data_IF_525796655587
#
_entry.id   IF_525796655587
#
_cell.length_a   1.000
_cell.length_b   1.000
_cell.length_c   1.000
_cell.angle_alpha   90.00
_cell.angle_beta   90.00
_cell.angle_gamma   90.00
#
_symmetry.space_group_name_H-M   'P 1'
#
loop_
_entity.id
_entity.type
_entity.pdbx_description
1 polymer ?
#
# COMPACT_ATOMS: atom_id res chain seq x y z
N UNK A 1 -18.90 -7.75 1.22
CA UNK A 1 -17.53 -8.41 1.82
C UNK A 1 -17.48 -8.74 3.07
N UNK A 2 -17.67 -8.10 3.93
CA UNK A 2 -17.10 -8.07 5.52
C UNK A 2 -18.20 -9.14 5.94
N UNK A 3 -19.31 -9.30 5.57
CA UNK A 3 -20.46 -10.56 6.05
C UNK A 3 -20.32 -11.70 4.83
N UNK A 4 -19.18 -11.97 4.05
CA UNK A 4 -18.65 -12.66 3.49
C UNK A 4 -17.74 -13.70 4.30
N UNK A 5 -17.06 -12.58 5.01
CA UNK A 5 -15.50 -12.99 5.40
C UNK A 5 -15.78 -13.33 6.72
N UNK A 6 -16.61 -12.50 8.10
CA UNK A 6 -17.01 -13.11 9.20
C UNK A 6 -18.16 -13.44 9.37
N UNK A 7 -17.99 -14.31 10.18
CA UNK A 7 -19.57 -15.11 10.79
C UNK A 7 -20.13 -13.87 12.36
N UNK A 8 -19.29 -13.88 12.87
CA UNK A 8 -19.81 -13.20 13.89
C UNK A 8 -20.15 -11.44 13.71
N UNK A 9 -21.13 -11.52 14.43
CA UNK A 9 -21.78 -10.40 13.93
C UNK A 9 -21.09 -8.90 14.50
N UNK A 10 -20.81 -9.10 15.55
CA UNK A 10 -19.95 -8.20 16.46
C UNK A 10 -18.55 -7.82 15.33
N UNK A 11 -18.28 -8.98 14.94
CA UNK A 11 -16.96 -8.22 13.90
C UNK A 11 -16.95 -7.97 13.07
N UNK A 12 -18.35 -8.23 12.01
CA UNK A 12 -19.01 -7.55 10.86
C UNK A 12 -19.40 -5.77 11.23
N UNK A 13 -19.78 -6.24 12.17
CA UNK A 13 -20.02 -4.25 12.70
C UNK A 13 -19.00 -3.42 13.42
N UNK A 14 -17.93 -4.21 13.76
CA UNK A 14 -16.68 -3.41 13.96
C UNK A 14 -16.00 -2.99 12.51
N UNK A 15 -16.12 -4.29 11.29
CA UNK A 15 -15.13 -3.57 10.47
C UNK A 15 -16.30 -2.61 9.19
N UNK A 16 -17.55 -2.82 9.49
CA UNK A 16 -18.54 -1.95 9.34
C UNK A 16 -17.64 -0.29 9.73
N UNK A 17 -17.90 -0.45 10.83
CA UNK A 17 -18.24 1.26 11.73
C UNK A 17 -16.44 1.53 11.78
N UNK A 18 -15.47 0.61 11.64
CA UNK A 18 -14.27 1.07 11.26
C UNK A 18 -13.77 2.10 9.91
N UNK A 19 -12.61 3.39 10.45
CA UNK A 19 -12.63 4.11 9.70
C UNK A 19 -12.33 3.39 8.28
N UNK A 20 -12.62 4.34 6.84
CA UNK A 20 -12.68 4.07 5.29
C UNK A 20 -13.24 2.46 5.36
N UNK A 21 -14.28 2.20 5.35
CA UNK A 21 -15.06 0.94 5.54
C UNK A 21 -15.27 0.61 3.99
N UNK A 22 -15.94 1.76 3.35
CA UNK A 22 -16.29 1.91 1.63
C UNK A 22 -14.89 0.89 1.10
N UNK A 23 -13.50 1.76 1.38
CA UNK A 23 -12.44 1.67 0.63
C UNK A 23 -11.77 0.28 0.72
N UNK A 24 -11.84 -0.08 2.01
CA UNK A 24 -11.67 -1.23 2.56
C UNK A 24 -12.37 -2.70 1.81
N UNK A 25 -13.28 -2.10 1.61
CA UNK A 25 -14.37 -3.22 0.63
C UNK A 25 -14.09 -3.36 -0.11
N UNK A 26 -13.77 -2.33 -1.18
CA UNK A 26 -13.56 -2.66 -2.59
C UNK A 26 -12.19 -3.62 -2.45
N UNK A 27 -11.51 -2.76 -1.85
CA UNK A 27 -9.91 -3.20 -2.08
C UNK A 27 -10.01 -5.29 -1.74
N UNK A 28 -10.68 -5.61 -0.62
CA UNK A 28 -11.04 -7.11 -0.13
C UNK A 28 -11.73 -7.44 -0.81
N UNK A 29 -12.49 -6.80 -2.23
CA UNK A 29 -13.13 -7.15 -3.71
C UNK A 29 -12.68 -7.79 -4.11
N UNK A 30 -11.17 -6.51 -4.88
CA UNK A 30 -10.53 -6.21 -5.54
C UNK A 30 -9.66 -8.10 -5.55
N UNK A 31 -8.99 -8.00 -4.27
CA UNK A 31 -7.85 -8.98 -4.01
C UNK A 31 -8.85 -10.88 -3.93
N UNK A 32 -10.30 -10.39 -3.68
CA UNK A 32 -11.35 -11.83 -4.29
C UNK A 32 -11.28 -12.00 -5.40
N UNK A 33 -11.37 -11.09 -6.18
CA UNK A 33 -11.16 -11.23 -7.46
C UNK A 33 -10.08 -11.88 -8.04
N UNK A 34 -8.87 -11.56 -7.31
CA UNK A 34 -7.60 -11.79 -7.48
C UNK A 34 -7.40 -13.56 -7.55
N UNK A 35 -7.96 -14.17 -7.09
CA UNK A 35 -8.08 -15.69 -6.35
C UNK A 35 -7.70 -15.21 -5.41
N UNK A 36 -7.42 -14.60 -4.19
CA UNK A 36 -6.59 -14.80 -3.14
C UNK A 36 -7.83 -15.53 -1.95
N UNK A 37 -7.27 -16.79 -1.22
CA UNK A 37 -8.09 -17.15 -0.62
C UNK A 37 -8.65 -16.92 0.97
N UNK A 38 -9.86 -17.24 1.19
CA UNK A 38 -10.38 -16.87 2.10
C UNK A 38 -9.87 -16.56 3.74
N UNK A 39 -8.74 -17.45 4.02
CA UNK A 39 -7.98 -17.11 5.14
C UNK A 39 -6.94 -16.49 4.79
N UNK A 40 -6.45 -16.24 3.63
CA UNK A 40 -5.66 -14.61 3.32
C UNK A 40 -6.81 -13.62 3.15
N UNK A 41 -7.59 -13.74 2.94
CA UNK A 41 -8.66 -12.35 2.53
C UNK A 41 -9.05 -11.65 3.92
N UNK A 42 -8.85 -12.80 5.74
CA UNK A 42 -9.54 -12.61 6.50
C UNK A 42 -8.27 -11.70 7.20
N UNK A 43 -6.80 -12.11 7.08
CA UNK A 43 -5.68 -11.87 7.06
C UNK A 43 -5.29 -10.45 7.03
N UNK A 44 -5.78 -10.09 5.49
CA UNK A 44 -5.76 -8.64 4.98
C UNK A 44 -6.91 -7.93 5.99
N UNK A 45 -8.16 -8.26 5.56
CA UNK A 45 -9.15 -7.14 6.46
C UNK A 45 -8.46 -7.08 7.53
N UNK A 46 -8.31 -7.79 8.39
CA UNK A 46 -7.53 -7.13 10.40
C UNK A 46 -6.18 -6.41 10.05
N UNK A 47 -5.70 -6.62 8.96
CA UNK A 47 -4.54 -5.74 8.66
C UNK A 47 -4.52 -4.08 8.24
N UNK A 48 -5.84 -4.07 6.88
CA UNK A 48 -6.05 -3.14 6.88
C UNK A 48 -6.77 -1.93 7.93
N UNK A 49 -7.90 -2.85 8.54
CA UNK A 49 -8.30 -2.80 9.68
C UNK A 49 -7.44 -1.11 10.49
N UNK A 50 -6.39 -2.11 10.78
CA UNK A 50 -5.13 -1.27 11.51
C UNK A 50 -4.66 -0.50 10.65
N UNK A 51 -4.26 -0.17 9.93
CA UNK A 51 -3.76 0.91 8.65
C UNK A 51 -4.93 1.86 8.86
N UNK A 52 -6.32 1.53 8.41
CA UNK A 52 -7.46 2.37 8.51
C UNK A 52 -7.58 2.90 9.70
N UNK A 53 -6.97 2.77 10.74
CA UNK A 53 -7.45 3.81 12.32
C UNK A 53 -6.33 4.27 12.52
N UNK A 54 -4.87 4.15 11.77
CA UNK A 54 -3.55 4.78 12.08
C UNK A 54 -3.90 5.89 10.69
N UNK A 55 -4.51 5.87 9.82
CA UNK A 55 -4.86 6.51 8.54
C UNK A 55 -5.98 7.87 9.16
N UNK A 56 -7.05 7.28 9.87
CA UNK A 56 -7.68 7.96 10.59
C UNK A 56 -7.49 9.57 10.33
N UNK A 57 -6.34 9.93 10.91
CA UNK A 57 -6.18 11.70 10.86
C UNK A 57 -5.87 12.40 9.05
N UNK A 58 -5.52 11.21 8.33
CA UNK A 58 -5.15 12.06 6.44
C UNK A 58 -6.73 11.57 6.08
N UNK A 59 -7.21 13.26 5.70
CA UNK A 59 -8.16 12.91 5.14
C UNK A 59 -8.47 12.84 3.76
N UNK A 60 -9.21 12.06 2.86
CA UNK A 60 -8.83 11.82 1.24
C UNK A 60 -7.83 10.29 1.42
N UNK A 61 -7.41 10.08 2.53
CA UNK A 61 -6.18 8.89 2.10
C UNK A 61 -5.16 9.35 1.60
N UNK A 62 -4.70 10.56 0.95
CA UNK A 62 -3.78 11.13 0.42
C UNK A 62 -2.51 11.46 1.27
N UNK A 63 -1.37 10.06 1.19
CA UNK A 63 -0.66 9.89 2.06
C UNK A 63 0.80 9.55 1.40
N UNK A 64 1.85 10.24 2.05
CA UNK A 64 3.47 10.13 1.25
C UNK A 64 3.97 8.60 2.08
N UNK A 65 4.53 7.86 1.26
CA UNK A 65 6.12 6.78 2.02
C UNK A 65 6.58 7.22 3.09
N UNK A 66 6.63 8.27 3.42
CA UNK A 66 7.05 8.99 5.03
C UNK A 66 6.14 8.70 5.78
N UNK A 67 4.97 9.49 5.81
CA UNK A 67 3.47 9.83 6.45
C UNK A 67 3.22 8.13 6.98
N UNK A 68 3.17 7.22 5.88
CA UNK A 68 3.22 5.71 6.37
C UNK A 68 3.94 5.49 7.25
N UNK A 69 5.10 5.36 6.74
CA UNK A 69 6.24 4.82 7.36
C UNK A 69 6.31 5.24 9.03
N UNK A 70 5.75 6.66 9.41
CA UNK A 70 5.62 7.39 10.84
C UNK A 70 4.40 7.14 11.29
N UNK A 71 3.53 6.83 10.86
CA UNK A 71 2.36 6.44 11.04
C UNK A 71 2.55 4.71 11.71
N UNK A 72 3.68 3.62 11.10
CA UNK A 72 3.61 2.61 11.67
C UNK A 72 4.93 2.30 12.57
N UNK A 73 5.12 3.56 13.85
CA UNK A 73 5.52 3.33 15.06
C UNK A 73 5.12 3.37 15.78
N UNK A 74 4.11 3.70 16.37
CA UNK A 74 3.38 3.76 17.51
C UNK A 74 2.36 2.56 17.22
N UNK A 75 2.68 1.26 18.64
CA UNK A 75 1.41 0.36 18.50
C UNK A 75 0.82 -0.23 19.65
N UNK A 76 0.77 1.14 20.71
CA UNK A 76 0.51 1.31 22.00
C UNK A 76 -1.24 0.97 21.76
N UNK A 77 -1.99 1.33 21.34
CA UNK A 77 -3.40 1.31 20.70
C UNK A 77 -3.36 -0.56 20.46
N UNK A 78 -2.81 -0.95 19.61
CA UNK A 78 -2.74 -2.34 19.22
C UNK A 78 -2.72 -3.00 20.25
N UNK A 79 -1.45 -3.09 20.99
CA UNK A 79 -1.12 -3.81 22.01
C UNK A 79 -1.91 -3.70 22.91
N UNK A 80 -2.87 -2.85 23.33
CA UNK A 80 -3.48 -2.24 24.83
C UNK A 80 -5.17 -3.59 24.35
N UNK A 81 -4.88 -3.24 23.08
CA UNK A 81 -6.23 -4.44 22.59
C UNK A 81 -6.36 -5.91 22.73
N UNK A 82 -4.65 -6.14 21.93
CA UNK A 82 -4.64 -7.20 22.45
C UNK A 82 -3.69 -8.06 23.75
N UNK A 83 -3.88 -7.44 24.56
CA UNK A 83 -3.17 -7.66 25.61
C UNK A 83 -1.50 -7.98 25.77
N UNK A 84 -0.96 -7.86 24.81
CA UNK A 84 0.43 -8.51 24.67
C UNK A 84 0.81 -7.50 23.49
N UNK A 85 2.21 -7.09 23.91
CA UNK A 85 3.11 -6.73 23.24
C UNK A 85 4.09 -7.25 21.70
N UNK A 86 3.43 -6.58 21.01
CA UNK A 86 3.95 -6.48 19.49
C UNK A 86 5.26 -6.74 19.05
N UNK A 87 5.59 -7.48 18.21
CA UNK A 87 7.03 -7.47 17.50
C UNK A 87 7.25 -6.33 16.61
N UNK A 88 7.70 -4.66 17.54
CA UNK A 88 7.08 -3.94 16.48
C UNK A 88 7.86 -3.84 15.15
N UNK A 89 9.44 -4.19 14.99
CA UNK A 89 9.93 -3.86 13.54
C UNK A 89 9.07 -4.81 12.55
N UNK A 90 8.32 -6.20 12.86
CA UNK A 90 7.55 -6.88 11.94
C UNK A 90 6.16 -6.48 11.57
N UNK A 91 5.57 -5.90 12.64
CA UNK A 91 4.46 -5.28 12.80
C UNK A 91 4.33 -4.64 11.77
N UNK A 92 5.63 -3.21 11.83
CA UNK A 92 5.78 -2.33 11.05
C UNK A 92 5.70 -2.36 9.48
N UNK A 93 6.69 -3.44 9.52
CA UNK A 93 6.98 -3.61 7.82
C UNK A 93 5.52 -4.35 7.30
N UNK A 94 5.10 -5.04 8.03
CA UNK A 94 3.82 -5.63 7.43
C UNK A 94 2.62 -4.38 7.22
N UNK A 95 2.37 -3.40 7.92
CA UNK A 95 1.96 -2.30 7.77
C UNK A 95 2.17 -1.51 6.68
N UNK A 96 3.71 -1.07 6.51
CA UNK A 96 3.62 -0.48 5.68
C UNK A 96 3.66 -1.20 4.03
N UNK A 97 4.20 -2.12 4.20
CA UNK A 97 3.77 -3.44 2.74
C UNK A 97 2.06 -3.26 2.47
N UNK A 98 1.25 -3.42 3.70
CA UNK A 98 -0.30 -3.08 3.39
C UNK A 98 -0.79 -2.56 3.13
N UNK A 99 -0.28 -1.10 3.73
CA UNK A 99 -0.53 0.44 3.51
C UNK A 99 0.00 0.23 1.96
N UNK A 100 0.64 0.30 1.26
CA UNK A 100 0.94 0.92 0.38
C UNK A 100 0.23 0.29 -0.98
N UNK A 101 -0.05 -1.39 -0.70
CA UNK A 101 -0.60 -1.36 -1.52
C UNK A 101 -2.34 -1.11 -1.53
N UNK A 102 -2.34 -1.13 -0.70
CA UNK A 102 -4.14 -0.43 -0.59
C UNK A 102 -4.17 0.96 -1.05
N UNK A 103 -3.03 1.79 -0.28
CA UNK A 103 -3.34 3.23 -1.10
C UNK A 103 -2.81 2.96 -2.77
N UNK A 104 -2.04 2.56 -2.75
CA UNK A 104 -2.02 2.22 -4.47
C UNK A 104 -3.13 1.65 -5.51
N UNK A 105 -3.86 0.73 -4.87
CA UNK A 105 -5.17 0.59 -5.78
C UNK A 105 -6.69 1.68 -5.59
N UNK A 106 -6.03 2.54 -4.63
CA UNK A 106 -7.23 3.89 -4.82
C UNK A 106 -6.69 4.79 -5.31
N UNK A 107 -5.53 4.81 -5.97
CA UNK A 107 -4.89 6.01 -6.56
C UNK A 107 -4.16 6.93 -5.63
N UNK A 108 -4.37 6.61 -4.12
CA UNK A 108 -3.89 7.98 -2.66
C UNK A 108 -2.58 7.99 -2.48
N UNK A 109 -1.75 6.65 -2.80
CA UNK A 109 -0.41 7.18 -2.48
C UNK A 109 0.24 7.79 -3.48
N UNK A 110 0.36 8.97 -2.62
CA UNK A 110 1.36 10.22 -3.40
C UNK A 110 3.15 9.92 -3.46
N UNK A 111 3.21 8.91 -4.41
CA UNK A 111 4.57 8.39 -5.01
C UNK A 111 5.02 9.77 -5.13
N UNK A 112 6.40 10.41 -4.08
CA UNK A 112 7.34 11.51 -4.83
C UNK A 112 8.06 11.15 -6.04
N UNK A 113 7.32 12.28 -7.18
CA UNK A 113 7.64 12.42 -8.11
C UNK A 113 8.99 11.89 -8.48
N UNK A 114 9.55 10.57 -9.48
CA UNK A 114 10.57 10.39 -9.51
C UNK A 114 11.95 11.17 -9.14
N UNK A 115 12.33 11.33 -7.61
CA UNK A 115 13.63 11.73 -7.45
C UNK A 115 14.54 10.78 -8.36
N UNK A 116 14.59 10.77 -8.95
CA UNK A 116 15.62 9.59 -9.62
C UNK A 116 17.05 10.75 -9.40
N UNK A 117 18.38 11.15 -8.12
CA UNK A 117 18.94 11.90 -8.36
C UNK A 117 19.67 11.86 -10.32
N UNK A 118 19.74 10.88 -10.64
CA UNK A 118 20.14 10.86 -11.97
C UNK A 118 19.07 11.03 -13.35
N UNK A 119 17.95 11.54 -13.06
CA UNK A 119 16.81 11.91 -13.85
C UNK A 119 17.43 12.33 -15.27
N UNK A 120 18.50 13.57 -15.08
CA UNK A 120 19.04 14.27 -15.62
C UNK A 120 19.81 13.27 -16.89
N UNK A 121 20.65 12.63 -16.50
CA UNK A 121 21.46 11.87 -17.19
C UNK A 121 20.93 10.43 -17.36
N UNK A 122 19.72 10.10 -17.01
CA UNK A 122 18.72 9.19 -17.94
C UNK A 122 18.31 9.42 -19.06
N UNK A 123 17.73 11.44 -19.17
CA UNK A 123 17.23 11.89 -20.55
C UNK A 123 18.53 11.78 -21.30
N UNK A 124 19.94 12.40 -20.91
CA UNK A 124 20.79 12.22 -21.55
C UNK A 124 21.02 11.33 -22.57
N UNK A 125 21.02 10.21 -21.42
CA UNK A 125 21.31 8.83 -22.24
C UNK A 125 20.55 8.62 -22.91
N UNK A 126 18.88 8.83 -22.99
CA UNK A 126 17.87 8.35 -23.37
C UNK A 126 18.05 9.08 -25.23
N UNK A 127 18.47 10.36 -24.95
CA UNK A 127 18.66 11.69 -26.41
C UNK A 127 19.76 10.98 -27.12
N UNK A 128 21.16 10.30 -26.37
CA UNK A 128 22.05 9.79 -27.05
C UNK A 128 21.60 8.80 -27.03
N UNK A 129 20.97 7.58 -27.20
CA UNK A 129 20.35 5.81 -27.68
C UNK A 129 19.81 6.30 -28.85
N UNK A 130 18.76 7.39 -28.50
CA UNK A 130 17.69 7.74 -29.91
C UNK A 130 18.57 8.60 -31.38
N UNK A 131 19.32 9.38 -30.71
CA UNK A 131 20.59 10.23 -31.75
C UNK A 131 21.36 9.72 -32.06
N UNK A 132 22.43 9.11 -31.34
CA UNK A 132 23.62 8.45 -31.94
C UNK A 132 23.71 6.56 -32.61
N UNK A 133 22.81 5.80 -31.59
CA UNK A 133 22.58 4.73 -31.74
C UNK A 133 21.12 4.20 -32.36
N UNK A 134 20.19 5.47 -33.09
CA UNK A 134 19.06 5.11 -33.78
C UNK A 134 17.86 4.49 -33.52
N UNK A 135 18.20 4.09 -31.94
CA UNK A 135 17.81 3.21 -31.35
C UNK A 135 15.86 3.57 -30.85
N UNK A 136 14.56 2.29 -31.57
CA UNK A 136 13.38 2.43 -31.38
C UNK A 136 12.88 2.94 -30.17
N UNK A 137 12.24 3.58 -29.34
CA UNK A 137 12.00 4.02 -28.10
C UNK A 137 11.26 3.48 -27.40
N UNK A 138 10.59 2.22 -28.16
CA UNK A 138 10.53 0.50 -26.94
C UNK A 138 11.75 0.15 -26.86
N UNK A 139 12.71 -0.15 -27.03
CA UNK A 139 14.28 -0.44 -26.91
C UNK A 139 14.63 0.47 -25.78
N UNK A 140 14.84 1.53 -26.02
CA UNK A 140 14.81 2.41 -24.77
C UNK A 140 14.50 2.57 -23.52
N UNK A 141 12.76 2.07 -23.19
CA UNK A 141 12.25 1.93 -22.49
C UNK A 141 12.34 1.19 -21.59
N UNK A 142 12.81 -0.42 -22.00
CA UNK A 142 13.30 -1.81 -22.10
C UNK A 142 14.58 -1.34 -20.91
N UNK A 143 15.73 -0.84 -21.77
CA UNK A 143 17.23 0.01 -21.11
C UNK A 143 17.22 1.02 -19.83
N UNK A 144 15.90 1.91 -20.36
CA UNK A 144 15.75 2.56 -18.43
C UNK A 144 15.34 1.87 -17.76
N UNK A 145 14.19 0.84 -17.82
CA UNK A 145 13.86 0.10 -17.12
C UNK A 145 14.85 -0.79 -16.34
N UNK A 146 15.88 -1.09 -17.20
CA UNK A 146 16.85 -1.94 -15.97
C UNK A 146 17.62 -1.18 -15.04
N UNK A 147 17.99 0.20 -15.71
CA UNK A 147 19.18 1.58 -14.86
C UNK A 147 18.31 1.60 -13.88
N UNK A 148 16.76 1.27 -13.35
CA UNK A 148 15.85 2.30 -11.89
C UNK A 148 16.23 0.94 -11.35
N UNK A 149 16.54 -0.01 -11.44
CA UNK A 149 16.41 -1.20 -9.95
C UNK A 149 17.82 -1.01 -9.07
#
# INVERSE_FOLDING_TARGET
MFEKLFKLPAVISRHQNAPFAEERRRYLLHCAQQGYAPTTLHVIADDLFWVARKLRGYPELRVTPEQIKKAAQDWSERERYSGHMLNKRWTSARFVRVAKKWLRFLGHLVEPGDQTPFAHLLMDFRRWMEDERGLSSTTIQRWSGYLKQ
#
